data_IF_285651156320
#
_entry.id   IF_285651156320
#
_cell.length_a   1.000
_cell.length_b   1.000
_cell.length_c   1.000
_cell.angle_alpha   90.00
_cell.angle_beta   90.00
_cell.angle_gamma   90.00
#
_symmetry.space_group_name_H-M   'P 1'
#
loop_
_entity.id
_entity.type
_entity.pdbx_description
1 polymer ?
#
# COMPACT_ATOMS: atom_id res chain seq x y z
N UNK A 1 5.56 -11.04 8.65
CA UNK A 1 6.69 -12.16 8.86
C UNK A 1 7.79 -11.11 9.25
N UNK A 2 8.37 -10.33 8.47
CA UNK A 2 9.31 -9.35 8.57
C UNK A 2 8.96 -8.54 9.96
N UNK A 3 7.93 -7.70 9.73
CA UNK A 3 7.51 -6.65 11.13
C UNK A 3 7.60 -7.65 12.30
N UNK A 4 7.28 -9.15 12.48
CA UNK A 4 7.66 -9.71 13.80
C UNK A 4 8.95 -10.00 13.89
N UNK A 5 9.73 -10.02 13.02
CA UNK A 5 11.29 -10.05 13.93
C UNK A 5 11.36 -9.03 14.17
N UNK A 6 11.25 -7.73 13.31
CA UNK A 6 11.53 -5.98 13.94
C UNK A 6 10.99 -5.34 15.48
N UNK A 7 9.59 -6.55 15.99
CA UNK A 7 9.25 -6.00 16.59
C UNK A 7 9.43 -7.24 18.05
N UNK A 8 10.23 -7.84 17.72
CA UNK A 8 10.88 -8.82 18.95
C UNK A 8 10.29 -10.22 18.86
N UNK A 9 9.96 -10.67 18.27
CA UNK A 9 9.25 -11.75 17.98
C UNK A 9 10.05 -12.96 17.44
N UNK A 10 11.24 -12.95 17.07
CA UNK A 10 12.43 -13.71 15.75
C UNK A 10 12.42 -15.12 16.66
N UNK A 11 12.29 -14.72 17.70
CA UNK A 11 12.61 -16.66 18.78
C UNK A 11 11.33 -16.96 18.93
N UNK A 12 10.63 -16.52 18.65
CA UNK A 12 9.20 -17.06 19.04
C UNK A 12 8.95 -17.93 17.40
N UNK A 13 9.49 -17.45 16.01
CA UNK A 13 9.28 -18.03 14.87
C UNK A 13 9.50 -20.09 15.85
N UNK A 14 10.11 -20.26 16.56
CA UNK A 14 9.91 -22.11 16.42
C UNK A 14 8.86 -22.87 16.66
N UNK A 15 7.63 -21.98 17.42
CA UNK A 15 6.52 -21.91 17.48
C UNK A 15 5.70 -21.67 16.57
N UNK A 16 6.09 -21.02 15.29
CA UNK A 16 5.05 -20.23 14.27
C UNK A 16 4.04 -21.41 13.99
N UNK A 17 2.74 -21.27 13.91
CA UNK A 17 1.32 -22.01 13.61
C UNK A 17 1.61 -23.40 14.31
N UNK A 18 2.01 -23.33 15.48
CA UNK A 18 1.38 -23.92 16.57
C UNK A 18 0.77 -24.15 17.13
N UNK A 19 -0.37 -24.55 18.07
CA UNK A 19 -0.96 -24.35 19.31
C UNK A 19 -0.45 -23.50 20.75
N UNK A 20 -0.82 -22.43 20.94
CA UNK A 20 0.32 -21.98 22.34
C UNK A 20 1.13 -21.05 21.48
N UNK A 21 1.63 -21.12 20.18
CA UNK A 21 2.65 -20.47 19.59
C UNK A 21 2.24 -19.37 18.83
N UNK A 22 2.90 -18.82 17.82
CA UNK A 22 2.88 -17.47 17.34
C UNK A 22 1.77 -17.32 15.89
N UNK A 23 1.01 -16.81 16.58
CA UNK A 23 -0.12 -16.88 15.24
C UNK A 23 0.35 -16.77 13.38
N UNK A 24 0.04 -16.97 12.82
CA UNK A 24 0.14 -17.23 10.94
C UNK A 24 0.03 -15.73 10.69
N UNK A 25 -0.85 -14.68 11.43
CA UNK A 25 -0.89 -13.67 11.24
C UNK A 25 -1.66 -12.34 12.14
N UNK A 26 -1.53 -11.50 11.75
CA UNK A 26 -1.54 -10.13 13.22
C UNK A 26 -2.42 -10.29 14.23
N UNK A 27 -2.27 -10.51 14.84
CA UNK A 27 -2.71 -10.67 16.82
C UNK A 27 -2.79 -9.95 17.76
N UNK A 28 -3.67 -8.97 18.00
CA UNK A 28 -3.62 -7.89 19.26
C UNK A 28 -3.00 -8.05 20.32
N UNK A 29 -3.53 -10.12 20.39
CA UNK A 29 -3.28 -10.60 21.97
C UNK A 29 -1.78 -10.91 21.94
N UNK A 30 -0.79 -10.41 20.89
CA UNK A 30 0.63 -11.41 20.97
C UNK A 30 1.39 -9.89 20.88
N UNK A 31 0.81 -8.97 20.65
CA UNK A 31 2.23 -7.86 20.85
C UNK A 31 0.62 -6.41 20.82
N UNK A 32 1.76 -5.40 21.76
CA UNK A 32 1.29 -4.19 21.28
C UNK A 32 1.64 -3.23 19.37
N UNK A 33 1.95 -4.18 18.66
CA UNK A 33 2.19 -3.84 17.90
C UNK A 33 1.41 -4.28 16.38
N UNK A 34 0.56 -5.04 16.78
CA UNK A 34 -0.82 -5.66 16.47
C UNK A 34 -1.67 -4.89 16.37
N UNK A 35 -2.25 -3.47 15.31
CA UNK A 35 -3.28 -2.84 16.08
C UNK A 35 -5.14 -3.49 15.77
N UNK A 36 -4.47 -5.31 15.10
CA UNK A 36 -5.94 -5.45 14.15
C UNK A 36 -5.84 -6.96 14.45
N UNK A 37 -6.53 -7.65 15.19
CA UNK A 37 -6.28 -9.14 14.76
C UNK A 37 -7.54 -9.77 13.05
N UNK A 38 -6.65 -10.60 12.63
CA UNK A 38 -7.30 -10.70 11.00
C UNK A 38 -6.21 -11.80 10.28
N UNK A 39 -6.64 -12.52 10.02
CA UNK A 39 -6.22 -13.60 8.94
C UNK A 39 -6.82 -13.70 7.56
N UNK A 40 -7.55 -13.14 7.37
CA UNK A 40 -8.43 -12.59 5.83
C UNK A 40 -7.56 -11.81 5.31
N UNK A 41 -7.44 -11.89 4.03
CA UNK A 41 -6.88 -10.56 3.03
C UNK A 41 -8.11 -9.88 2.80
N UNK A 42 -8.05 -8.89 2.23
CA UNK A 42 -9.06 -7.26 2.17
C UNK A 42 -9.66 -7.05 3.15
N UNK A 43 -9.58 -7.03 4.09
CA UNK A 43 -10.05 -6.74 4.99
C UNK A 43 -9.24 -5.03 6.03
N UNK A 44 -7.98 -4.95 5.26
CA UNK A 44 -7.03 -3.82 5.69
C UNK A 44 -7.66 -2.11 5.82
N UNK A 45 -7.84 -1.98 4.62
CA UNK A 45 -8.80 -1.17 4.47
C UNK A 45 -9.71 -0.49 4.94
N UNK A 46 -10.94 -1.37 5.12
CA UNK A 46 -12.07 -1.74 6.34
C UNK A 46 -11.87 -1.30 7.52
N UNK A 47 -10.80 -1.89 8.19
CA UNK A 47 -10.21 -1.88 8.84
C UNK A 47 -9.46 -0.28 9.75
N UNK A 48 -9.00 -0.10 8.81
CA UNK A 48 -7.69 1.34 8.98
C UNK A 48 -8.96 2.68 8.66
N UNK A 49 -9.68 2.44 7.74
CA UNK A 49 -11.05 3.34 8.08
C UNK A 49 -11.47 3.72 8.94
N UNK A 50 -12.28 2.68 9.89
CA UNK A 50 -12.75 2.29 10.98
C UNK A 50 -11.53 3.35 11.91
N UNK A 51 -10.78 2.83 12.47
CA UNK A 51 -9.43 3.39 12.88
C UNK A 51 -9.48 4.95 12.76
N UNK A 52 -9.30 5.42 11.05
CA UNK A 52 -9.27 7.09 10.73
C UNK A 52 -10.66 7.97 11.41
N UNK A 53 -11.52 7.59 11.36
CA UNK A 53 -13.06 7.82 11.63
C UNK A 53 -12.98 8.13 13.46
N UNK A 54 -12.78 6.92 13.60
CA UNK A 54 -12.41 7.05 15.39
C UNK A 54 -11.27 8.14 15.58
N UNK A 55 -10.11 7.99 15.10
CA UNK A 55 -9.37 8.97 15.73
C UNK A 55 -9.86 10.57 14.87
N UNK A 56 -10.42 10.62 14.29
CA UNK A 56 -11.03 12.16 13.91
C UNK A 56 -12.32 12.39 15.11
N UNK A 57 -13.28 11.21 15.09
CA UNK A 57 -14.19 12.04 16.44
C UNK A 57 -13.67 12.07 17.20
N UNK A 58 -12.50 11.34 18.25
CA UNK A 58 -11.95 11.71 19.29
C UNK A 58 -11.45 13.16 19.75
N UNK A 59 -10.76 13.49 18.02
CA UNK A 59 -10.56 15.08 18.12
C UNK A 59 -11.01 16.20 17.65
N UNK A 60 -12.31 15.68 17.50
CA UNK A 60 -13.29 16.61 16.83
C UNK A 60 -13.26 17.59 16.15
N UNK A 61 -11.62 16.68 14.95
CA UNK A 61 -11.57 17.34 13.22
C UNK A 61 -13.30 17.05 12.55
N UNK A 62 -13.13 17.58 11.36
CA UNK A 62 -13.41 17.60 10.25
C UNK A 62 -13.61 16.78 10.06
N UNK A 63 -14.05 16.09 8.52
CA UNK A 63 -13.99 15.21 8.10
C UNK A 63 -12.55 15.76 6.47
N UNK A 64 -11.79 14.98 6.23
CA UNK A 64 -10.48 15.34 5.26
C UNK A 64 -9.44 17.18 6.37
N UNK A 65 -9.74 16.91 7.43
CA UNK A 65 -8.72 17.86 7.92
C UNK A 65 -7.64 16.90 8.31
N UNK A 66 -6.24 17.44 8.16
CA UNK A 66 -5.11 16.52 8.52
C UNK A 66 -5.48 15.96 10.09
N UNK A 67 -4.86 15.21 10.71
CA UNK A 67 -4.18 15.23 12.24
C UNK A 67 -4.00 16.14 12.56
N UNK A 68 -4.54 16.91 14.32
CA UNK A 68 -3.70 17.63 14.92
C UNK A 68 -2.61 17.67 15.06
N UNK A 69 -1.89 18.87 15.35
CA UNK A 69 -0.23 18.34 15.28
C UNK A 69 0.43 17.06 16.49
N UNK A 70 0.79 16.05 15.66
CA UNK A 70 1.21 14.80 16.80
C UNK A 70 -0.14 13.96 16.96
N UNK A 71 -1.00 14.30 15.76
CA UNK A 71 -2.44 13.35 15.68
C UNK A 71 -1.84 12.22 14.95
N UNK A 72 -2.21 10.84 15.14
CA UNK A 72 -2.03 9.56 14.01
C UNK A 72 -2.49 9.26 12.77
N UNK A 73 -1.26 9.52 11.87
CA UNK A 73 -1.80 8.81 10.59
C UNK A 73 -2.53 7.34 10.81
N UNK A 74 -3.16 6.89 10.04
CA UNK A 74 -3.64 5.12 9.62
C UNK A 74 -2.97 5.23 8.40
N UNK A 75 -2.67 4.06 8.38
CA UNK A 75 -1.91 3.15 7.07
C UNK A 75 -2.60 2.04 7.02
N UNK A 76 -2.85 1.49 6.01
CA UNK A 76 -3.53 0.04 5.31
C UNK A 76 -2.41 -0.42 4.43
N UNK A 77 -2.24 -1.34 4.33
CA UNK A 77 -1.21 -1.90 3.41
C UNK A 77 -1.55 -3.62 2.82
N UNK A 78 -1.84 -3.55 1.54
CA UNK A 78 -2.92 -4.13 0.85
C UNK A 78 -2.03 -4.55 -0.51
N UNK A 79 -2.07 -5.94 -0.61
CA UNK A 79 -1.81 -6.97 -1.89
C UNK A 79 -2.46 -6.60 -3.01
N UNK A 80 -1.79 -6.59 -4.19
CA UNK A 80 -2.64 -6.50 -5.33
C UNK A 80 -3.50 -7.90 -5.58
N UNK A 81 -3.27 -8.78 -5.29
CA UNK A 81 -3.89 -9.76 -5.04
C UNK A 81 -5.40 -9.75 -4.26
N UNK A 82 -5.05 -9.12 -3.17
CA UNK A 82 -6.42 -8.99 -2.27
C UNK A 82 -7.33 -7.37 -2.28
N UNK A 83 -6.45 -6.61 -3.33
CA UNK A 83 -7.36 -5.63 -4.15
C UNK A 83 -8.14 -5.72 -4.78
N UNK A 84 -8.86 -7.17 -5.22
CA UNK A 84 -9.76 -7.37 -6.16
C UNK A 84 -11.09 -8.20 -5.26
N UNK A 85 -10.79 -8.47 -4.11
CA UNK A 85 -11.91 -8.96 -3.08
C UNK A 85 -12.91 -7.72 -3.05
N UNK A 86 -14.23 -8.11 -3.03
CA UNK A 86 -15.25 -6.88 -3.01
C UNK A 86 -15.00 -6.09 -2.09
N UNK A 87 -14.77 -6.66 -0.55
CA UNK A 87 -14.63 -5.82 0.79
C UNK A 87 -13.46 -4.93 0.57
N UNK A 88 -12.33 -4.99 -0.25
CA UNK A 88 -11.43 -4.29 -0.61
C UNK A 88 -11.61 -2.73 -1.13
N UNK A 89 -12.53 -2.90 -2.49
CA UNK A 89 -13.36 -2.28 -3.12
C UNK A 89 -14.51 -1.47 -2.52
N UNK A 90 -15.16 -2.12 -1.87
CA UNK A 90 -16.14 -1.37 -0.66
C UNK A 90 -15.78 -0.84 -0.04
N UNK A 91 -14.61 -0.86 0.48
CA UNK A 91 -14.06 0.19 1.75
C UNK A 91 -13.09 1.35 0.99
N UNK A 92 -12.65 0.82 -0.15
CA UNK A 92 -11.90 2.16 -1.48
C UNK A 92 -13.29 3.25 -1.44
N UNK A 93 -14.28 2.50 -1.67
CA UNK A 93 -15.40 3.74 -2.56
C UNK A 93 -15.83 4.49 -0.94
N UNK A 94 -16.05 3.55 0.27
CA UNK A 94 -16.29 4.46 1.37
C UNK A 94 -15.40 5.23 1.65
N UNK A 95 -13.67 5.20 1.67
CA UNK A 95 -12.75 5.90 2.17
C UNK A 95 -12.96 6.93 1.34
N UNK A 96 -13.19 6.86 -0.03
CA UNK A 96 -13.01 8.22 -1.06
C UNK A 96 -14.29 9.12 -0.46
N UNK A 97 -15.52 8.38 -0.46
CA UNK A 97 -16.54 9.48 -0.30
C UNK A 97 -16.28 10.35 1.07
N UNK A 98 -15.70 9.29 2.42
CA UNK A 98 -15.86 10.07 3.50
C UNK A 98 -14.54 11.18 3.60
N UNK A 99 -13.80 11.09 2.31
CA UNK A 99 -12.46 12.00 2.46
C UNK A 99 -11.71 12.03 3.62
N UNK A 100 -11.49 10.31 4.19
CA UNK A 100 -10.81 10.52 5.49
C UNK A 100 -9.17 10.42 5.19
N UNK A 101 -8.59 10.77 6.41
CA UNK A 101 -6.85 11.12 6.45
C UNK A 101 -6.56 9.83 6.93
N UNK A 102 -6.50 8.31 5.15
CA UNK A 102 -5.83 7.54 5.14
C UNK A 102 -4.88 6.92 4.13
N UNK A 103 -3.72 6.63 4.20
CA UNK A 103 -2.61 6.08 3.73
C UNK A 103 -3.02 4.51 3.18
N UNK A 104 -3.92 4.68 2.02
CA UNK A 104 -3.47 3.05 1.47
C UNK A 104 -2.24 2.36 0.72
N UNK A 105 -1.26 2.02 1.20
CA UNK A 105 -0.10 1.51 0.63
C UNK A 105 -0.67 -0.14 -0.20
N UNK A 106 -0.95 0.30 -1.45
CA UNK A 106 -0.63 -1.15 -2.34
C UNK A 106 0.49 -1.55 -2.29
N UNK A 107 0.42 -3.33 -2.38
CA UNK A 107 1.99 -3.58 -2.48
C UNK A 107 1.64 -4.64 -3.93
N UNK A 108 2.08 -4.25 -5.07
CA UNK A 108 1.89 -4.80 -6.28
C UNK A 108 3.50 -5.82 -6.43
N UNK A 109 3.29 -6.69 -6.46
CA UNK A 109 4.06 -8.12 -7.12
C UNK A 109 3.70 -9.11 -7.96
N UNK A 110 2.70 -8.81 -8.49
CA UNK A 110 1.86 -9.71 -10.00
C UNK A 110 1.57 -10.81 -9.34
N UNK A 111 1.62 -11.25 -7.83
CA UNK A 111 1.61 -12.63 -7.54
C UNK A 111 0.46 -12.79 -5.77
N UNK A 112 -0.51 -13.65 -7.04
CA UNK A 112 -1.40 -14.10 -5.42
C UNK A 112 -0.45 -15.74 -4.98
N UNK A 113 -1.13 -16.38 -5.14
CA UNK A 113 -0.80 -18.13 -5.09
C UNK A 113 -0.04 -18.45 -6.29
N UNK A 114 -0.45 -18.08 -7.81
CA UNK A 114 0.30 -18.06 -8.78
C UNK A 114 0.00 -16.79 -9.63
N UNK A 115 0.26 -16.08 -10.37
CA UNK A 115 -0.45 -14.76 -11.17
C UNK A 115 -1.57 -14.43 -11.30
N UNK A 116 -1.28 -13.00 -10.89
CA UNK A 116 -2.95 -12.47 -10.28
C UNK A 116 -3.69 -11.98 -12.27
N UNK A 117 -4.58 -12.23 -12.32
CA UNK A 117 -5.94 -12.46 -13.05
C UNK A 117 -6.76 -11.54 -12.81
N UNK A 118 -7.42 -11.13 -14.14
CA UNK A 118 -8.59 -10.55 -13.32
C UNK A 118 -8.31 -9.03 -14.35
N UNK A 119 -9.17 -7.62 -14.58
CA UNK A 119 -9.48 -6.68 -15.19
C UNK A 119 -8.61 -5.46 -14.46
N UNK A 120 -8.55 -5.77 -12.69
CA UNK A 120 -7.90 -4.76 -12.56
C UNK A 120 -6.47 -4.95 -12.47
N UNK A 121 -5.96 -6.51 -12.18
CA UNK A 121 -4.24 -6.46 -12.40
C UNK A 121 -4.13 -6.69 -14.28
N UNK A 122 -4.40 -6.37 -15.03
CA UNK A 122 -4.59 -6.10 -16.49
C UNK A 122 -4.39 -4.13 -16.40
N UNK A 123 -4.94 -3.46 -15.61
CA UNK A 123 -4.98 -2.51 -15.10
C UNK A 123 -3.38 -1.66 -14.79
N UNK A 124 -3.08 -2.36 -13.65
CA UNK A 124 -2.14 -2.33 -12.95
C UNK A 124 -0.98 -2.77 -13.45
N UNK A 125 -0.66 -3.92 -14.58
CA UNK A 125 0.03 -3.59 -15.46
C UNK A 125 0.36 -3.28 -16.46
N UNK A 126 -0.99 -2.45 -16.70
CA UNK A 126 -0.84 -1.49 -18.01
C UNK A 126 0.20 -0.27 -17.50
N UNK A 127 -0.39 0.35 -16.01
CA UNK A 127 0.27 1.49 -15.39
C UNK A 127 1.89 1.01 -15.25
N UNK A 128 2.09 -0.37 -15.04
CA UNK A 128 3.85 -0.76 -14.54
C UNK A 128 4.64 -0.52 -15.89
N UNK A 129 3.58 -1.04 -17.07
CA UNK A 129 4.68 -1.06 -18.51
C UNK A 129 4.29 0.15 -19.51
N UNK A 130 3.76 1.07 -18.75
CA UNK A 130 3.38 2.80 -19.63
C UNK A 130 4.96 2.97 -19.57
N UNK A 131 5.48 3.46 -21.03
CA UNK A 131 6.56 3.94 -21.17
C UNK A 131 6.79 5.42 -20.93
N UNK A 132 5.61 6.09 -20.85
CA UNK A 132 5.72 7.66 -20.07
C UNK A 132 5.79 7.53 -18.81
N UNK A 133 5.41 6.31 -18.26
CA UNK A 133 5.84 6.34 -17.05
C UNK A 133 7.18 5.60 -16.89
N UNK A 134 7.94 4.88 -17.31
CA UNK A 134 9.57 4.97 -17.09
C UNK A 134 10.23 6.40 -17.59
N UNK A 135 9.76 7.31 -18.16
CA UNK A 135 10.41 8.43 -18.46
C UNK A 135 10.17 9.06 -16.84
N UNK A 136 8.59 9.89 -16.53
CA UNK A 136 8.02 10.09 -15.61
C UNK A 136 8.86 9.49 -13.72
N UNK A 137 9.20 8.19 -13.77
CA UNK A 137 9.89 7.90 -13.24
C UNK A 137 11.22 8.93 -12.68
N UNK A 138 11.98 8.73 -13.40
CA UNK A 138 13.49 9.67 -13.35
C UNK A 138 12.83 10.99 -12.75
N UNK A 139 11.83 11.88 -13.22
CA UNK A 139 11.66 12.77 -13.01
C UNK A 139 10.85 12.81 -11.58
N UNK A 140 10.12 12.03 -11.11
CA UNK A 140 9.58 11.81 -9.88
C UNK A 140 10.83 12.48 -8.85
N UNK A 141 11.65 12.45 -8.95
CA UNK A 141 12.73 12.05 -8.01
C UNK A 141 13.23 13.56 -8.35
N UNK A 142 12.93 14.71 -9.36
CA UNK A 142 13.52 16.18 -9.10
C UNK A 142 11.31 16.51 -8.68
N UNK A 143 10.50 15.76 -8.74
CA UNK A 143 9.12 16.46 -8.61
C UNK A 143 9.36 16.57 -7.01
N UNK A 144 9.73 15.50 -6.33
CA UNK A 144 9.44 15.17 -4.71
C UNK A 144 10.66 16.22 -4.15
N UNK A 145 11.77 16.61 -4.84
CA UNK A 145 12.33 18.06 -4.59
C UNK A 145 11.83 19.40 -4.60
N UNK A 146 10.96 19.47 -5.62
CA UNK A 146 10.27 20.93 -6.02
C UNK A 146 8.84 20.95 -5.38
N UNK A 147 8.25 20.04 -4.33
CA UNK A 147 6.91 20.57 -3.58
C UNK A 147 7.25 21.78 -2.79
N UNK A 148 6.75 22.88 -3.27
CA UNK A 148 6.86 24.15 -2.58
C UNK A 148 5.37 23.92 -1.93
N UNK A 149 5.13 24.87 -1.27
CA UNK A 149 4.17 25.32 -0.50
C UNK A 149 3.03 25.60 -1.88
N UNK A 150 2.15 24.94 -2.69
CA UNK A 150 1.27 25.62 -3.94
C UNK A 150 0.30 25.27 -2.71
N UNK A 151 -0.99 26.33 -2.49
CA UNK A 151 -2.21 26.19 -2.68
C UNK A 151 -3.39 25.56 -3.36
N UNK A 152 -4.20 25.39 -3.28
CA UNK A 152 -5.28 25.00 -3.93
C UNK A 152 -5.77 25.53 -5.51
N UNK A 153 -4.89 27.04 -5.38
CA UNK A 153 -5.22 27.23 -7.01
C UNK A 153 -4.58 27.08 -8.40
N UNK A 154 -3.99 25.82 -8.37
CA UNK A 154 -3.62 25.22 -9.46
C UNK A 154 -4.27 23.56 -9.93
N UNK A 155 -5.21 23.40 -9.23
CA UNK A 155 -6.17 22.86 -9.49
C UNK A 155 -7.25 22.74 -10.36
N UNK A 156 -7.33 24.70 -10.32
CA UNK A 156 -8.14 25.12 -11.10
C UNK A 156 -7.88 25.46 -12.49
N UNK A 157 -6.47 25.60 -13.15
CA UNK A 157 -6.43 26.11 -14.31
C UNK A 157 -5.77 24.27 -14.95
N UNK A 158 -5.71 23.19 -14.40
CA UNK A 158 -5.75 22.05 -14.73
C UNK A 158 -7.11 21.66 -16.06
N UNK A 159 -8.02 22.05 -15.04
CA UNK A 159 -9.53 21.72 -15.50
C UNK A 159 -9.47 22.14 -17.02
N UNK A 160 -9.15 23.53 -17.97
CA UNK A 160 -9.39 24.01 -19.11
C UNK A 160 -8.45 23.28 -20.25
N UNK A 161 -7.86 22.30 -19.92
CA UNK A 161 -7.35 21.61 -21.22
C UNK A 161 -7.82 20.34 -21.48
N UNK A 162 -8.81 19.98 -21.42
CA UNK A 162 -10.00 18.86 -21.46
C UNK A 162 -9.88 18.09 -22.38
N UNK A 163 -9.90 19.01 -23.56
CA UNK A 163 -11.12 18.19 -24.75
C UNK A 163 -9.61 17.85 -25.96
N UNK A 164 -8.55 18.01 -25.71
CA UNK A 164 -7.57 17.54 -26.47
C UNK A 164 -7.38 15.82 -26.07
N UNK A 165 -7.08 15.49 -24.66
CA UNK A 165 -6.08 14.77 -23.94
C UNK A 165 -7.24 12.90 -23.49
N UNK A 166 -8.36 13.11 -24.23
CA UNK A 166 -9.08 12.27 -23.91
C UNK A 166 -8.74 10.65 -23.89
N UNK A 167 -7.50 10.60 -24.87
CA UNK A 167 -7.25 9.16 -24.62
C UNK A 167 -5.49 8.73 -24.05
N UNK A 168 -5.12 9.94 -23.47
CA UNK A 168 -3.83 9.68 -22.24
C UNK A 168 -4.50 8.85 -21.86
N UNK A 169 -3.97 7.87 -21.49
CA UNK A 169 -4.14 6.83 -20.47
C UNK A 169 -3.09 7.25 -18.88
N UNK A 170 -3.80 7.90 -17.95
CA UNK A 170 -3.84 8.43 -16.67
C UNK A 170 -3.24 7.28 -15.84
N UNK A 171 -1.92 7.26 -15.35
CA UNK A 171 -1.67 6.54 -14.11
C UNK A 171 -2.60 6.62 -13.17
N UNK A 172 -3.21 5.11 -12.76
CA UNK A 172 -4.71 5.47 -11.52
C UNK A 172 -5.50 6.01 -11.05
N UNK A 173 -5.98 6.60 -12.37
CA UNK A 173 -7.50 7.01 -12.80
C UNK A 173 -8.34 6.68 -12.07
N UNK A 174 -8.11 5.36 -11.70
CA UNK A 174 -9.49 4.11 -11.39
C UNK A 174 -9.61 5.17 -10.06
N UNK A 175 -8.32 5.25 -9.24
CA UNK A 175 -8.14 5.37 -7.98
C UNK A 175 -8.37 7.01 -7.41
N UNK A 176 -8.05 7.92 -8.67
CA UNK A 176 -8.97 9.10 -8.43
C UNK A 176 -10.30 9.57 -8.44
N UNK A 177 -10.35 8.69 -10.04
CA UNK A 177 -12.62 8.85 -9.99
C UNK A 177 -12.62 8.24 -8.47
N UNK A 178 -12.01 7.70 -7.51
CA UNK A 178 -12.82 7.25 -5.99
C UNK A 178 -12.35 7.91 -5.23
N UNK A 179 -12.33 9.15 -5.44
CA UNK A 179 -11.27 10.31 -4.36
C UNK A 179 -9.99 10.04 -3.87
N UNK A 180 -9.42 8.84 -4.37
CA UNK A 180 -7.90 9.20 -3.63
C UNK A 180 -7.20 10.18 -4.56
N UNK A 181 -6.09 10.26 -3.91
CA UNK A 181 -4.81 10.54 -4.49
C UNK A 181 -3.37 9.39 -4.60
N UNK A 182 -3.55 9.52 -6.21
CA UNK A 182 -2.58 8.48 -6.47
C UNK A 182 -1.25 9.50 -6.30
N UNK A 183 -0.20 7.79 -6.19
CA UNK A 183 1.15 8.15 -6.01
C UNK A 183 1.54 6.68 -6.24
N UNK A 184 2.68 6.79 -7.44
CA UNK A 184 3.12 5.56 -7.82
C UNK A 184 3.09 5.25 -9.62
N UNK A 185 3.21 4.20 -9.92
CA UNK A 185 3.99 3.23 -8.78
C UNK A 185 5.82 3.62 -8.61
N UNK A 186 6.57 2.75 -7.45
CA UNK A 186 7.39 3.21 -7.28
C UNK A 186 8.46 1.72 -6.45
N UNK A 187 9.27 2.08 -6.65
CA UNK A 187 10.00 0.61 -6.08
C UNK A 187 10.18 0.11 -4.42
N UNK A 188 9.38 -0.30 -4.43
CA UNK A 188 9.20 -0.90 -2.46
C UNK A 188 10.26 -1.39 -2.03
N UNK A 189 11.45 -1.55 -2.95
CA UNK A 189 12.82 -2.07 -2.14
C UNK A 189 13.91 -1.11 -1.86
N UNK A 190 13.44 0.25 -2.57
CA UNK A 190 14.11 1.71 -1.76
C UNK A 190 13.84 2.18 -0.59
N UNK A 191 14.35 1.47 0.40
CA UNK A 191 14.44 2.12 1.73
C UNK A 191 14.20 3.47 1.95
N UNK A 192 15.38 4.23 1.73
CA UNK A 192 15.23 5.87 1.57
C UNK A 192 14.42 6.31 0.97
N UNK A 193 13.73 6.05 -0.38
CA UNK A 193 13.27 6.69 -1.05
C UNK A 193 11.56 6.65 -0.73
N UNK A 194 11.35 5.24 -0.01
CA UNK A 194 10.36 4.98 0.76
C UNK A 194 10.15 6.03 2.12
N UNK A 195 10.85 5.94 2.82
CA UNK A 195 10.90 7.12 3.94
C UNK A 195 10.33 8.24 3.29
N UNK A 196 11.21 9.15 2.46
CA UNK A 196 10.55 10.51 1.77
C UNK A 196 9.99 10.59 1.31
N UNK A 197 9.25 9.61 0.79
CA UNK A 197 7.94 9.75 0.24
C UNK A 197 6.39 9.72 1.24
N UNK A 198 6.90 8.99 2.42
CA UNK A 198 6.48 8.94 3.40
C UNK A 198 6.19 9.59 4.33
N UNK A 199 7.39 10.49 4.35
CA UNK A 199 7.01 11.75 5.37
C UNK A 199 6.98 13.15 4.42
N UNK A 200 6.27 13.08 3.14
CA UNK A 200 5.77 13.54 1.95
C UNK A 200 3.90 13.69 2.21
N UNK A 201 3.96 13.03 1.69
CA UNK A 201 2.55 12.47 1.84
C UNK A 201 1.77 12.37 2.88
N UNK A 202 2.50 11.90 4.18
CA UNK A 202 1.97 12.04 5.54
C UNK A 202 1.16 13.57 5.65
N UNK A 203 2.12 14.34 4.95
CA UNK A 203 1.27 15.87 5.31
C UNK A 203 0.31 16.39 4.36
N UNK A 204 -0.51 15.57 3.16
CA UNK A 204 -1.20 15.92 2.68
C UNK A 204 -2.69 15.04 3.26
N UNK A 205 -3.42 15.78 2.89
CA UNK A 205 -5.24 15.87 3.65
C UNK A 205 -5.87 14.61 2.71
N UNK A 206 -6.73 14.22 2.68
CA UNK A 206 -7.87 13.47 2.48
C UNK A 206 -7.00 11.72 1.96
N UNK A 207 -7.39 10.72 1.56
CA UNK A 207 -7.21 9.65 1.24
C UNK A 207 -6.29 9.36 0.21
N UNK A 208 -5.52 8.60 0.35
CA UNK A 208 -3.71 8.22 -1.27
C UNK A 208 -3.96 7.19 -0.48
N UNK A 209 -3.59 6.84 -2.12
CA UNK A 209 -3.51 5.37 -2.41
C UNK A 209 -1.69 5.61 -3.19
N UNK A 210 -0.56 4.72 -2.38
CA UNK A 210 0.26 4.75 -2.61
C UNK A 210 1.23 3.27 -3.39
N UNK A 211 1.08 3.32 -4.68
CA UNK A 211 1.57 1.85 -5.29
C UNK A 211 2.75 2.10 -5.26
N UNK A 212 3.15 0.89 -4.77
CA UNK A 212 4.84 0.07 -4.93
C UNK A 212 4.85 -1.16 -5.40
N UNK A 213 5.73 -1.02 -5.72
CA UNK A 213 6.15 -2.34 -6.65
C UNK A 213 7.24 -3.55 -6.34
N UNK A 214 6.56 -4.22 -6.03
CA UNK A 214 7.52 -5.68 -5.28
C UNK A 214 8.06 -6.59 -5.79
N UNK A 215 9.18 -7.38 -5.70
CA UNK A 215 9.49 -8.84 -6.04
C UNK A 215 9.83 -9.87 -4.81
N UNK A 216 8.73 -10.44 -5.08
CA UNK A 216 8.31 -11.35 -4.06
C UNK A 216 9.98 -12.32 -3.93
N UNK A 217 10.48 -13.00 -2.76
CA UNK A 217 11.40 -13.42 -2.76
C UNK A 217 12.84 -12.21 -2.29
N UNK A 218 12.78 -11.02 -2.85
CA UNK A 218 13.83 -10.20 -2.76
C UNK A 218 14.72 -10.93 -1.82
N UNK A 219 16.43 -10.55 -2.11
CA UNK A 219 17.29 -10.99 -1.26
C UNK A 219 17.98 -12.24 -1.38
N UNK A 220 16.60 -13.46 -1.27
CA UNK A 220 16.97 -14.50 -1.79
C UNK A 220 17.27 -15.16 -3.13
N UNK A 221 17.84 -15.67 -3.46
CA UNK A 221 18.18 -15.52 -5.01
C UNK A 221 17.55 -16.78 -5.23
N UNK A 222 17.44 -17.79 -4.68
CA UNK A 222 16.24 -19.16 -5.55
C UNK A 222 15.30 -18.69 -4.68
N UNK A 223 14.83 -17.95 -4.02
CA UNK A 223 13.27 -17.60 -3.80
C UNK A 223 12.73 -16.34 -5.25
N UNK A 224 13.78 -15.96 -5.48
CA UNK A 224 13.73 -14.66 -5.97
C UNK A 224 13.47 -15.53 -7.81
N UNK A 225 13.73 -16.58 -8.33
CA UNK A 225 13.70 -17.76 -9.50
C UNK A 225 12.53 -18.60 -9.25
N UNK A 226 12.38 -18.80 -8.23
CA UNK A 226 10.78 -19.23 -7.88
C UNK A 226 9.59 -18.68 -7.22
N UNK A 227 8.84 -17.74 -6.81
CA UNK A 227 8.55 -17.48 -6.05
C UNK A 227 7.01 -18.07 -5.93
N UNK A 228 6.69 -18.63 -6.51
CA UNK A 228 5.28 -19.58 -6.07
C UNK A 228 5.90 -20.60 -5.28
N UNK A 229 6.75 -21.25 -5.32
CA UNK A 229 7.21 -22.82 -4.60
C UNK A 229 7.89 -22.05 -3.16
N UNK A 230 8.17 -21.16 -3.27
CA UNK A 230 8.67 -20.31 -1.87
C UNK A 230 7.87 -19.53 -0.95
N UNK A 231 6.74 -19.44 -1.40
CA UNK A 231 5.28 -18.98 -1.03
C UNK A 231 5.18 -19.27 0.34
N UNK A 232 5.22 -20.60 0.72
CA UNK A 232 4.73 -21.60 1.78
C UNK A 232 5.67 -22.53 2.02
N UNK A 233 6.64 -22.50 1.97
CA UNK A 233 7.98 -23.26 1.98
C UNK A 233 7.69 -23.56 3.67
N UNK A 234 7.99 -25.33 3.67
CA UNK A 234 8.28 -26.02 4.85
C UNK A 234 9.87 -25.64 5.15
N UNK A 235 10.25 -26.13 6.94
CA UNK A 235 11.57 -26.08 6.40
C UNK A 235 12.51 -26.03 5.62
N UNK A 236 13.53 -26.00 5.09
CA UNK A 236 14.69 -25.95 4.50
C UNK A 236 15.60 -25.90 4.65
N UNK A 237 16.81 -26.21 3.93
CA UNK A 237 18.19 -25.87 3.69
C UNK A 237 18.77 -24.42 3.12
N UNK A 238 19.28 -23.91 3.71
CA UNK A 238 19.54 -22.21 2.94
C UNK A 238 20.54 -22.24 2.00
N UNK A 239 21.71 -23.74 2.14
CA UNK A 239 22.40 -23.97 1.88
C UNK A 239 22.71 -25.74 0.99
N UNK A 240 21.71 -25.76 -0.12
CA UNK A 240 21.94 -25.22 -1.34
C UNK A 240 20.01 -24.95 -1.77
N UNK A 241 19.04 -24.67 -0.92
CA UNK A 241 17.96 -24.15 -1.27
C UNK A 241 16.85 -25.74 -1.32
N UNK A 242 17.27 -26.70 -1.13
CA UNK A 242 16.44 -27.58 -1.36
C UNK A 242 15.48 -27.33 -0.18
N UNK A 243 13.78 -27.77 -0.51
CA UNK A 243 12.55 -28.16 0.15
C UNK A 243 12.24 -29.32 0.36
#
# INVERSE_FOLDING_TARGET
RRVWILTGRREAFTTFRQGGGLSGFSNKDESVHDPFTTGHGGASISAALGMAVANRLASGAKAGQPPAEGGKRVIAVIGDASLVSGMAFEALNHAGHLNENLIVILNDNEMSISKTVGALSKYLNKIISNPVYNHLRKDVESWIRRIPRVGQQMVSKAKKIDEGFKHLFIPGQIFEEMGFRYFGPLDGHSIPQMIQILRNISKIEGPILLHVITKKGKGYKVAESGPARWRASPPFCVEPGQV
#
